data_IF_872463002269
#
_entry.id   IF_872463002269
#
_cell.length_a   1.000
_cell.length_b   1.000
_cell.length_c   1.000
_cell.angle_alpha   90.00
_cell.angle_beta   90.00
_cell.angle_gamma   90.00
#
_symmetry.space_group_name_H-M   'P 1'
#
loop_
_entity.id
_entity.type
_entity.pdbx_description
1 polymer ?
#
# COMPACT_ATOMS: atom_id res chain seq x y z
N UNK A 1 8.36 -8.44 26.37
CA UNK A 1 7.73 -8.66 24.58
C UNK A 1 9.18 -8.67 23.71
N UNK A 2 9.32 -9.04 22.31
CA UNK A 2 10.26 -9.07 21.43
C UNK A 2 9.84 -8.06 20.71
N UNK A 3 10.71 -7.41 20.54
CA UNK A 3 10.46 -6.36 19.36
C UNK A 3 11.27 -5.92 17.92
N UNK A 4 11.27 -5.11 17.12
CA UNK A 4 12.44 -4.63 16.43
C UNK A 4 12.61 -3.36 16.75
N UNK A 5 13.91 -2.79 17.16
CA UNK A 5 13.65 -1.17 17.88
C UNK A 5 15.00 -0.68 16.99
N UNK A 6 14.80 0.01 16.24
CA UNK A 6 15.45 1.76 15.65
C UNK A 6 15.94 2.04 16.83
N UNK A 7 17.36 2.15 16.88
CA UNK A 7 17.55 2.91 18.34
C UNK A 7 18.41 4.21 17.22
N UNK A 8 18.41 4.49 16.44
CA UNK A 8 18.95 5.91 15.31
C UNK A 8 18.00 5.38 13.81
N UNK A 9 18.14 6.43 13.16
CA UNK A 9 17.96 6.80 11.77
C UNK A 9 19.53 5.87 11.23
N UNK A 10 19.17 5.50 10.33
CA UNK A 10 20.48 4.80 9.08
C UNK A 10 19.91 3.66 8.58
N UNK A 11 20.81 2.61 8.05
CA UNK A 11 20.40 1.18 7.54
C UNK A 11 19.26 0.38 8.11
N UNK A 12 18.52 0.00 7.27
CA UNK A 12 17.65 -1.33 7.82
C UNK A 12 18.29 -2.18 8.64
N UNK A 13 19.81 -2.37 7.94
CA UNK A 13 20.58 -3.75 8.56
C UNK A 13 21.17 -3.31 9.81
N UNK A 14 21.20 -2.16 10.41
CA UNK A 14 21.14 -1.86 11.95
C UNK A 14 19.99 -2.16 12.86
N UNK A 15 18.62 -2.38 11.99
CA UNK A 15 18.16 -3.03 13.41
C UNK A 15 18.29 -4.07 13.59
N UNK A 16 17.52 -4.57 15.45
CA UNK A 16 17.98 -5.41 16.10
C UNK A 16 16.48 -5.94 17.17
N UNK A 17 16.39 -7.03 17.02
CA UNK A 17 15.07 -7.66 18.12
C UNK A 17 15.90 -7.09 19.72
N UNK A 18 15.12 -6.52 20.28
CA UNK A 18 15.66 -6.57 21.60
C UNK A 18 13.81 -6.77 22.44
N UNK A 19 14.34 -6.83 23.75
CA UNK A 19 13.54 -7.20 24.90
C UNK A 19 12.68 -5.78 25.55
N UNK A 20 11.82 -5.53 25.49
CA UNK A 20 10.84 -4.15 25.62
C UNK A 20 9.72 -4.29 26.47
N UNK A 21 9.38 -3.76 27.85
CA UNK A 21 7.73 -4.41 28.43
C UNK A 21 6.79 -4.01 27.12
N UNK A 22 6.43 -4.72 27.37
CA UNK A 22 4.45 -5.07 26.68
C UNK A 22 3.59 -3.58 27.19
N UNK A 23 3.34 -3.20 26.39
CA UNK A 23 2.31 -2.31 26.06
C UNK A 23 0.91 -2.51 26.91
N UNK A 24 0.17 -1.34 28.21
CA UNK A 24 -1.28 -1.82 27.80
C UNK A 24 -2.37 -0.77 27.19
N UNK A 25 -3.13 -1.09 27.17
CA UNK A 25 -3.93 -0.37 26.28
C UNK A 25 -4.41 0.61 27.05
N UNK A 26 -4.79 1.74 26.55
CA UNK A 26 -5.47 3.15 27.19
C UNK A 26 -6.91 3.34 26.81
N UNK A 27 -7.25 3.73 27.52
CA UNK A 27 -9.56 3.99 27.31
C UNK A 27 -10.06 3.33 26.05
N UNK A 28 -9.27 4.11 25.13
CA UNK A 28 -9.63 3.83 23.80
C UNK A 28 -8.87 3.41 22.83
N UNK A 29 -8.19 1.99 23.45
CA UNK A 29 -7.62 1.17 22.47
C UNK A 29 -7.57 0.21 23.01
N UNK A 30 -6.98 -0.86 21.91
CA UNK A 30 -6.73 -2.23 22.05
C UNK A 30 -5.54 -3.25 21.84
N UNK A 31 -5.28 -3.85 22.33
CA UNK A 31 -4.10 -4.80 22.99
C UNK A 31 -4.03 -5.69 21.87
N UNK A 32 -3.40 -5.85 20.77
CA UNK A 32 -3.31 -7.20 19.96
C UNK A 32 -2.02 -8.11 20.19
N UNK A 33 -2.06 -8.81 20.04
CA UNK A 33 -1.29 -9.95 20.19
C UNK A 33 -1.17 -10.57 18.41
N UNK A 34 0.31 -10.02 18.40
CA UNK A 34 0.57 -9.93 16.78
C UNK A 34 0.85 -11.13 16.06
N UNK A 35 0.09 -12.03 14.86
CA UNK A 35 0.48 -12.95 14.29
C UNK A 35 1.29 -12.67 13.00
N UNK A 36 0.98 -11.32 12.56
CA UNK A 36 1.27 -11.56 11.21
C UNK A 36 1.68 -9.81 10.54
N UNK A 37 2.82 -9.03 9.99
CA UNK A 37 3.07 -8.19 10.21
C UNK A 37 3.67 -7.41 8.49
N UNK A 38 2.99 -6.50 8.10
CA UNK A 38 2.77 -6.69 6.46
C UNK A 38 4.69 -5.76 6.37
N UNK A 39 5.22 -5.65 5.63
CA UNK A 39 6.55 -5.39 4.95
C UNK A 39 6.37 -4.12 4.14
N UNK A 40 6.48 -2.73 4.16
CA UNK A 40 6.04 -2.03 3.42
C UNK A 40 7.49 -1.07 3.34
N UNK A 41 7.33 -0.51 2.14
CA UNK A 41 8.31 0.31 1.44
C UNK A 41 8.68 1.93 2.75
N UNK A 42 7.46 2.45 2.99
CA UNK A 42 7.23 3.46 4.08
C UNK A 42 7.94 3.33 5.05
N UNK A 43 7.93 1.94 5.27
CA UNK A 43 8.72 1.36 6.86
C UNK A 43 10.22 1.66 6.56
N UNK A 44 10.69 1.19 5.62
CA UNK A 44 12.47 1.15 4.91
C UNK A 44 12.22 2.88 5.26
N UNK A 45 11.66 3.73 4.65
CA UNK A 45 11.70 5.24 4.88
C UNK A 45 11.53 5.30 6.22
N UNK A 46 10.68 5.31 7.01
CA UNK A 46 10.94 5.47 8.48
C UNK A 46 12.05 5.53 9.43
N UNK A 47 12.22 3.86 8.63
CA UNK A 47 13.74 4.03 9.53
C UNK A 47 14.77 4.76 9.36
N UNK A 48 14.93 4.79 7.83
CA UNK A 48 16.28 5.42 7.50
C UNK A 48 16.19 7.09 7.63
N UNK A 49 14.99 7.57 8.28
CA UNK A 49 14.45 9.18 8.51
C UNK A 49 14.18 10.19 7.50
N UNK A 50 13.49 9.19 6.30
CA UNK A 50 13.35 9.78 5.18
C UNK A 50 12.14 10.05 4.43
N UNK A 51 11.36 9.42 5.81
CA UNK A 51 9.79 9.75 6.12
C UNK A 51 9.07 10.95 5.86
N UNK A 52 8.00 11.24 5.63
CA UNK A 52 7.46 12.13 5.91
C UNK A 52 7.31 12.84 7.25
N UNK A 53 7.02 11.57 8.21
CA UNK A 53 6.98 11.80 9.83
C UNK A 53 8.19 10.88 10.13
N UNK A 54 8.93 11.56 11.08
CA UNK A 54 9.88 11.15 11.88
C UNK A 54 9.62 11.03 13.60
N UNK A 55 9.22 9.68 13.83
CA UNK A 55 9.29 9.23 15.21
C UNK A 55 10.38 10.19 16.00
N UNK A 56 10.07 9.57 17.38
CA UNK A 56 10.99 10.18 18.18
C UNK A 56 11.49 8.42 18.62
N UNK A 57 13.01 9.01 19.01
CA UNK A 57 14.29 7.98 18.91
C UNK A 57 13.88 7.48 20.34
N UNK A 58 14.69 6.21 20.86
CA UNK A 58 14.35 4.78 20.20
C UNK A 58 12.82 4.68 20.05
N UNK A 59 12.40 3.66 18.20
CA UNK A 59 10.66 3.42 18.34
C UNK A 59 10.78 2.07 17.62
N UNK A 60 9.38 1.33 17.25
CA UNK A 60 9.49 -0.02 16.85
C UNK A 60 9.28 0.36 15.70
N UNK A 61 9.23 0.28 14.20
CA UNK A 61 8.95 0.53 12.92
C UNK A 61 7.57 -0.26 12.75
N UNK A 62 6.93 -0.54 11.25
CA UNK A 62 5.37 -1.01 10.97
C UNK A 62 4.20 -0.30 11.23
N UNK A 63 3.44 -0.67 10.22
CA UNK A 63 2.37 0.50 10.08
C UNK A 63 1.07 -0.48 10.17
N UNK A 64 1.34 -2.10 9.82
CA UNK A 64 -0.03 -2.72 9.63
C UNK A 64 0.35 -3.94 10.33
N UNK A 65 -0.75 -4.85 10.75
CA UNK A 65 -0.50 -5.99 11.25
C UNK A 65 -1.66 -6.38 11.13
N UNK A 66 -1.86 -8.25 11.66
CA UNK A 66 -3.29 -8.85 11.77
C UNK A 66 -2.97 -10.06 13.14
N UNK A 67 -3.58 -10.24 14.24
CA UNK A 67 -3.89 -10.76 14.95
C UNK A 67 -4.96 -10.88 15.91
N UNK A 68 -5.05 -11.63 16.74
CA UNK A 68 -5.72 -12.02 18.11
C UNK A 68 -5.76 -10.65 19.12
N UNK A 69 -7.26 -9.81 19.18
CA UNK A 69 -7.44 -8.59 20.60
C UNK A 69 -6.76 -9.80 21.68
N UNK A 70 -6.15 -9.49 22.54
CA UNK A 70 -5.10 -9.85 24.11
C UNK A 70 -6.20 -9.20 25.26
N UNK A 71 -6.37 -7.60 24.79
CA UNK A 71 -6.79 -6.81 25.68
C UNK A 71 -7.64 -5.85 25.37
N UNK A 72 -8.16 -5.10 25.65
CA UNK A 72 -9.37 -3.91 25.97
C UNK A 72 -9.07 -2.63 26.69
N UNK A 73 -9.44 -1.37 25.95
CA UNK A 73 -9.68 -0.42 26.91
C UNK A 73 -10.70 0.00 27.31
N UNK A 74 -11.03 0.44 28.59
CA UNK A 74 -12.28 0.55 29.48
C UNK A 74 -13.39 0.96 28.38
N UNK A 75 -13.49 2.08 27.28
CA UNK A 75 -14.13 2.67 26.84
C UNK A 75 -14.62 1.56 25.17
N UNK A 76 -13.56 0.87 25.62
CA UNK A 76 -13.90 -0.24 23.85
C UNK A 76 -14.70 -1.12 24.07
N UNK A 77 -16.18 -0.91 23.36
CA UNK A 77 -17.31 -1.87 23.20
C UNK A 77 -17.96 -2.75 21.94
N UNK A 78 -16.97 -2.47 21.29
CA UNK A 78 -17.42 -2.48 19.31
C UNK A 78 -16.18 -4.13 19.32
N UNK A 79 -15.63 -4.60 20.20
CA UNK A 79 -14.64 -5.84 20.20
C UNK A 79 -14.52 -6.64 21.65
N UNK A 80 -13.85 -7.79 21.10
CA UNK A 80 -14.26 -8.95 22.12
C UNK A 80 -12.45 -9.31 22.33
N UNK A 81 -11.94 -9.88 23.58
CA UNK A 81 -11.13 -10.95 23.39
C UNK A 81 -10.66 -11.91 22.98
N UNK A 82 -9.98 -12.05 21.85
CA UNK A 82 -9.89 -13.18 21.20
C UNK A 82 -10.42 -13.12 19.45
N UNK A 83 -10.81 -11.67 19.46
CA UNK A 83 -11.25 -11.48 18.10
C UNK A 83 -10.40 -11.68 17.15
N UNK A 84 -10.09 -11.78 15.77
CA UNK A 84 -9.42 -11.74 14.67
C UNK A 84 -9.32 -10.63 14.31
N UNK A 85 -8.69 -9.30 14.10
CA UNK A 85 -8.19 -8.08 13.78
C UNK A 85 -6.84 -8.36 12.65
N UNK A 86 -7.31 -6.78 11.63
CA UNK A 86 -5.74 -6.52 11.17
C UNK A 86 -5.92 -4.94 11.75
N UNK A 87 -4.86 -4.31 11.95
CA UNK A 87 -5.27 -3.12 12.13
C UNK A 87 -4.01 -2.47 11.52
N UNK A 88 -4.03 -0.77 11.50
CA UNK A 88 -3.10 0.12 11.34
C UNK A 88 -2.51 1.07 12.19
N UNK A 89 -1.42 1.06 12.74
CA UNK A 89 -1.01 1.52 13.58
C UNK A 89 -0.45 3.06 13.36
N UNK A 90 -1.14 4.17 13.57
CA UNK A 90 -0.71 5.78 13.30
C UNK A 90 0.52 5.74 14.30
N UNK A 91 0.80 4.60 15.41
CA UNK A 91 2.23 5.58 16.12
C UNK A 91 2.70 4.50 15.72
N UNK A 92 3.17 3.60 14.40
CA UNK A 92 3.79 2.66 14.19
C UNK A 92 4.10 1.76 15.59
N UNK A 93 4.83 0.61 15.60
CA UNK A 93 5.01 -0.38 16.73
C UNK A 93 4.46 -1.55 16.27
N UNK A 94 4.32 -2.14 15.45
CA UNK A 94 3.59 -3.60 14.36
C UNK A 94 4.65 -4.31 14.16
N UNK A 95 5.75 -4.05 14.69
CA UNK A 95 7.37 -5.20 14.42
C UNK A 95 7.80 -5.59 15.72
N UNK A 96 6.45 -6.32 16.14
CA UNK A 96 6.54 -6.21 17.77
C UNK A 96 5.47 -7.98 17.88
N UNK A 97 5.82 -8.75 18.90
CA UNK A 97 4.60 -9.76 19.89
C UNK A 97 3.71 -9.46 19.89
N UNK A 98 3.93 -7.79 20.48
CA UNK A 98 2.24 -7.31 20.33
C UNK A 98 2.13 -5.99 20.37
N UNK A 99 1.10 -4.96 20.33
CA UNK A 99 1.19 -4.04 19.53
C UNK A 99 -0.46 -3.29 20.13
N UNK A 100 -0.29 -1.74 20.97
CA UNK A 100 -1.48 -0.51 20.69
C UNK A 100 -1.46 -0.22 19.92
N UNK A 101 -3.41 -0.31 19.77
CA UNK A 101 -3.78 0.78 18.63
C UNK A 101 -5.24 0.79 18.64
N UNK A 102 -5.37 2.28 18.43
CA UNK A 102 -6.56 2.69 18.86
C UNK A 102 -8.07 2.05 18.11
N UNK A 103 -8.53 1.78 18.98
CA UNK A 103 -10.05 0.77 18.22
C UNK A 103 -10.65 1.27 16.98
N UNK A 104 -10.53 2.87 16.29
CA UNK A 104 -10.91 3.48 15.18
C UNK A 104 -9.70 2.72 14.33
N UNK A 105 -8.83 2.26 14.31
CA UNK A 105 -8.20 1.32 13.58
C UNK A 105 -7.98 0.47 13.37
N UNK A 106 -8.96 -0.67 14.09
CA UNK A 106 -9.14 -1.82 14.03
C UNK A 106 -9.81 -2.54 12.75
N UNK A 107 -9.82 -3.28 12.76
CA UNK A 107 -10.56 -4.01 11.37
C UNK A 107 -10.83 -5.37 11.26
N UNK A 108 -11.99 -5.75 12.01
CA UNK A 108 -12.38 -7.59 11.62
C UNK A 108 -12.10 -7.87 10.49
N UNK A 109 -11.20 -9.32 10.73
CA UNK A 109 -10.97 -10.49 9.41
C UNK A 109 -11.97 -11.54 9.44
N UNK A 110 -12.36 -11.83 8.12
CA UNK A 110 -12.89 -13.03 8.23
C UNK A 110 -12.57 -13.79 8.38
N UNK A 111 -13.39 -14.83 9.05
CA UNK A 111 -12.48 -16.76 9.11
C UNK A 111 -11.65 -17.53 8.15
N UNK A 112 -12.25 -17.32 6.95
CA UNK A 112 -11.26 -17.66 5.86
C UNK A 112 -10.10 -17.17 5.15
N UNK A 113 -10.28 -15.74 5.78
CA UNK A 113 -8.47 -14.96 5.87
C UNK A 113 -7.38 -15.28 6.21
N UNK A 114 -6.31 -15.97 6.31
CA UNK A 114 -5.48 -15.74 7.14
C UNK A 114 -4.65 -14.79 7.69
N UNK A 115 -4.09 -14.98 8.66
CA UNK A 115 -3.22 -13.71 9.37
C UNK A 115 -1.92 -13.22 8.58
N UNK A 116 -1.41 -14.00 7.62
CA UNK A 116 -0.55 -13.71 6.78
C UNK A 116 -0.90 -12.39 5.44
N UNK A 117 -2.08 -13.05 5.02
CA UNK A 117 -2.53 -12.26 3.53
C UNK A 117 -3.65 -10.94 4.68
N UNK A 118 -4.29 -10.97 5.41
CA UNK A 118 -4.79 -9.93 6.06
C UNK A 118 -3.64 -8.93 6.76
N UNK A 119 -2.65 -9.62 7.14
CA UNK A 119 -1.63 -8.39 8.04
C UNK A 119 -1.31 -7.78 6.60
N UNK A 120 -0.93 -8.02 5.20
CA UNK A 120 0.00 -7.61 4.54
C UNK A 120 -1.21 -6.89 3.43
N UNK A 121 -2.26 -6.48 3.79
CA UNK A 121 -3.71 -6.05 3.21
C UNK A 121 -3.92 -4.02 3.10
N UNK A 122 -3.76 -4.02 4.53
CA UNK A 122 -4.66 -2.97 4.80
C UNK A 122 -3.09 -1.76 3.73
N UNK A 123 -2.48 -1.65 4.14
CA UNK A 123 -0.99 -0.83 3.40
C UNK A 123 -1.35 -0.57 1.86
N UNK A 124 -1.17 -1.51 1.11
CA UNK A 124 -0.61 -1.66 0.18
C UNK A 124 -2.35 -1.29 -0.69
N UNK A 125 -3.22 -2.29 -0.37
CA UNK A 125 -4.41 -2.52 -1.08
C UNK A 125 -5.24 -1.41 -0.60
N UNK A 126 -5.51 -0.97 0.67
CA UNK A 126 -6.07 0.34 1.21
C UNK A 126 -5.27 1.82 0.45
N UNK A 127 -4.12 1.63 0.16
CA UNK A 127 -3.86 2.89 -0.52
C UNK A 127 -4.02 2.64 -2.02
N UNK A 128 -4.38 1.82 -3.06
CA UNK A 128 -4.91 1.30 -4.19
C UNK A 128 -6.27 1.51 -4.52
N UNK A 129 -6.92 0.86 -3.30
CA UNK A 129 -8.53 0.96 -3.26
C UNK A 129 -8.61 2.80 -3.15
N UNK A 130 -8.27 3.30 -1.92
CA UNK A 130 -8.60 4.28 -2.33
C UNK A 130 -8.08 5.77 -3.14
N UNK A 131 -7.11 5.31 -3.46
CA UNK A 131 -6.46 5.75 -4.92
C UNK A 131 -7.56 5.98 -6.11
N UNK A 132 -7.77 4.74 -6.56
CA UNK A 132 -8.88 4.05 -7.54
C UNK A 132 -10.60 4.88 -7.26
N UNK A 133 -11.00 4.41 -6.20
CA UNK A 133 -12.33 4.32 -5.80
C UNK A 133 -12.53 5.87 -5.57
N UNK A 134 -12.19 6.62 -4.25
CA UNK A 134 -12.23 7.49 -4.34
C UNK A 134 -11.83 8.95 -5.25
N UNK A 135 -10.38 8.73 -5.04
CA UNK A 135 -9.56 9.96 -6.05
C UNK A 135 -9.70 9.82 -7.46
N UNK A 136 -9.36 8.53 -8.15
CA UNK A 136 -9.83 8.83 -9.55
C UNK A 136 -11.28 8.36 -9.93
N UNK A 137 -12.34 8.19 -9.01
CA UNK A 137 -13.24 7.48 -9.75
C UNK A 137 -13.68 6.85 -10.74
N UNK A 138 -12.59 5.30 -10.45
CA UNK A 138 -11.91 4.47 -11.67
C UNK A 138 -13.70 3.94 -11.97
N UNK A 139 -14.21 3.90 -13.77
CA UNK A 139 -14.91 2.86 -13.59
C UNK A 139 -14.86 1.98 -14.77
N UNK A 140 -16.14 0.98 -14.82
CA UNK A 140 -16.11 -0.45 -15.63
C UNK A 140 -15.77 0.34 -17.35
N UNK A 141 -14.60 -0.32 -17.89
CA UNK A 141 -14.26 -0.13 -19.20
C UNK A 141 -13.20 1.03 -19.46
N UNK A 142 -12.93 1.59 -18.56
CA UNK A 142 -11.90 2.81 -18.71
C UNK A 142 -9.97 2.47 -18.56
N UNK A 143 -9.37 2.81 -19.55
CA UNK A 143 -7.98 2.10 -19.11
C UNK A 143 -6.91 2.62 -17.75
N UNK A 144 -6.78 1.80 -17.13
CA UNK A 144 -5.75 1.84 -16.31
C UNK A 144 -4.36 1.79 -16.52
N UNK A 145 -3.41 2.97 -16.45
CA UNK A 145 -1.94 2.07 -16.37
C UNK A 145 -1.72 2.20 -14.80
N UNK A 146 -0.83 0.92 -14.58
CA UNK A 146 0.13 0.83 -13.32
C UNK A 146 1.06 0.77 -13.77
N UNK A 147 2.08 2.14 -13.38
CA UNK A 147 3.24 1.91 -13.14
C UNK A 147 4.26 0.96 -11.75
N UNK A 148 5.14 0.59 -11.67
CA UNK A 148 5.51 -0.16 -10.89
C UNK A 148 4.77 -1.62 -10.38
N UNK A 149 3.83 -2.18 -12.04
CA UNK A 149 2.93 -2.90 -11.82
C UNK A 149 2.53 -4.63 -10.82
N UNK A 150 4.28 -4.78 -10.39
CA UNK A 150 4.73 -5.51 -9.76
C UNK A 150 5.62 -5.65 -8.52
N UNK A 151 5.55 -4.19 -8.00
CA UNK A 151 5.34 -4.11 -6.65
C UNK A 151 4.47 -4.06 -5.75
N UNK A 152 4.45 -3.86 -4.26
CA UNK A 152 3.28 -4.41 -3.19
C UNK A 152 1.98 -3.41 -3.63
N UNK A 153 2.08 -1.80 -4.17
CA UNK A 153 0.98 -1.05 -3.73
C UNK A 153 0.63 -1.15 -5.30
N UNK A 154 1.27 -1.47 -6.70
CA UNK A 154 1.36 -1.29 -7.74
C UNK A 154 0.17 -2.46 -8.26
N UNK A 155 0.56 -3.66 -7.79
CA UNK A 155 0.07 -5.09 -7.83
C UNK A 155 -1.43 -4.86 -7.25
N UNK A 156 -0.99 -4.46 -5.92
CA UNK A 156 -2.92 -4.45 -5.79
C UNK A 156 -3.43 -3.48 -6.44
N UNK A 157 -2.73 -2.63 -7.38
CA UNK A 157 -3.75 -1.35 -7.91
C UNK A 157 -4.14 -2.26 -9.53
N UNK A 158 -3.41 -3.09 -9.82
CA UNK A 158 -3.55 -4.00 -11.32
C UNK A 158 -4.87 -4.66 -10.65
N UNK A 159 -4.81 -5.64 -9.11
CA UNK A 159 -6.00 -6.44 -9.00
C UNK A 159 -7.18 -5.43 -8.69
N UNK A 160 -6.91 -4.50 -7.74
CA UNK A 160 -8.44 -3.88 -8.01
C UNK A 160 -9.11 -3.13 -8.89
N UNK A 161 -8.06 -2.80 -10.13
CA UNK A 161 -8.40 -2.46 -11.37
C UNK A 161 -9.63 -2.93 -12.14
N UNK A 162 -9.03 -4.30 -12.42
CA UNK A 162 -9.50 -5.59 -12.54
C UNK A 162 -10.55 -5.89 -12.32
N UNK A 163 -10.44 -6.08 -11.05
CA UNK A 163 -11.99 -6.58 -10.02
C UNK A 163 -12.91 -5.13 -9.94
N UNK A 164 -12.58 -4.54 -10.54
CA UNK A 164 -13.78 -2.96 -10.90
C UNK A 164 -14.03 -3.35 -12.54
N UNK A 165 -13.44 -3.66 -13.16
CA UNK A 165 -13.84 -3.59 -14.81
C UNK A 165 -12.85 -3.12 -15.80
N UNK A 166 -12.11 -2.51 -15.21
CA UNK A 166 -10.94 -1.71 -15.91
C UNK A 166 -10.28 -2.50 -16.90
N UNK A 167 -9.75 -1.90 -18.02
CA UNK A 167 -8.60 -2.45 -19.02
C UNK A 167 -7.43 -2.11 -18.05
N UNK A 168 -6.70 -3.38 -17.90
CA UNK A 168 -5.48 -3.19 -16.86
C UNK A 168 -4.17 -2.51 -17.81
N UNK A 169 -3.07 -1.66 -17.85
CA UNK A 169 -1.84 -2.24 -18.72
C UNK A 169 -0.97 -2.10 -17.38
N UNK A 170 0.09 -2.64 -17.14
CA UNK A 170 0.92 -2.52 -16.16
C UNK A 170 2.22 -2.17 -16.96
N UNK A 171 3.01 -1.62 -16.55
CA UNK A 171 3.70 -1.17 -16.39
C UNK A 171 5.52 -1.47 -15.71
N UNK A 172 6.54 -2.48 -16.24
CA UNK A 172 7.55 -2.82 -14.94
C UNK A 172 8.54 -2.99 -16.02
N UNK A 173 9.93 -3.00 -15.05
CA UNK A 173 10.95 -2.73 -15.43
C UNK A 173 11.96 -4.08 -16.54
N UNK A 174 10.87 -5.01 -16.06
CA UNK A 174 11.64 -6.42 -16.54
C UNK A 174 10.88 -7.34 -16.79
N UNK A 175 10.56 -8.27 -17.67
CA UNK A 175 9.79 -9.06 -18.51
C UNK A 175 9.18 -10.12 -17.23
N UNK A 176 10.37 -10.76 -15.93
CA UNK A 176 9.27 -11.28 -14.85
C UNK A 176 8.27 -10.65 -13.88
N UNK A 177 8.97 -9.37 -13.72
CA UNK A 177 7.83 -8.59 -13.36
C UNK A 177 6.59 -8.41 -13.99
N UNK A 178 6.37 -8.67 -15.08
CA UNK A 178 5.34 -7.96 -16.21
C UNK A 178 4.74 -9.65 -15.97
N UNK A 179 5.58 -10.37 -15.75
CA UNK A 179 4.75 -12.17 -15.56
C UNK A 179 3.64 -11.80 -14.29
N UNK A 180 4.33 -11.69 -13.58
CA UNK A 180 3.73 -11.57 -11.96
C UNK A 180 2.71 -11.07 -12.33
N UNK A 181 2.41 -9.24 -12.68
CA UNK A 181 1.32 -8.68 -13.20
C UNK A 181 0.63 -8.96 -13.95
N UNK A 182 0.61 -9.88 -15.21
CA UNK A 182 0.01 -10.94 -15.77
C UNK A 182 -0.90 -11.62 -15.02
N UNK A 183 -0.16 -12.42 -13.90
CA UNK A 183 -0.85 -13.66 -12.86
C UNK A 183 -2.29 -13.05 -12.44
N UNK A 184 -1.65 -11.54 -12.43
CA UNK A 184 -2.60 -10.97 -11.08
C UNK A 184 -3.86 -10.02 -11.97
N UNK A 185 -3.91 -10.09 -13.24
CA UNK A 185 -5.51 -9.29 -13.28
C UNK A 185 -4.97 -8.42 -14.75
N UNK A 186 -3.36 -7.76 -15.06
CA UNK A 186 -3.07 -6.96 -16.12
C UNK A 186 -3.71 -7.66 -17.56
N UNK A 187 -4.00 -6.98 -18.12
CA UNK A 187 -4.68 -7.33 -19.36
C UNK A 187 -3.51 -7.32 -20.37
N UNK A 188 -2.43 -6.06 -20.32
CA UNK A 188 -1.56 -6.04 -21.02
C UNK A 188 -0.29 -5.39 -20.41
N UNK A 189 1.14 -5.77 -20.81
CA UNK A 189 2.04 -5.34 -20.28
C UNK A 189 3.12 -4.73 -21.22
N UNK A 190 3.61 -3.66 -20.68
CA UNK A 190 4.44 -2.82 -21.08
C UNK A 190 6.40 -2.95 -20.34
N UNK A 191 7.15 -3.37 -20.95
CA UNK A 191 8.69 -3.60 -20.53
C UNK A 191 9.17 -1.67 -20.72
N UNK A 192 9.10 -1.08 -19.75
CA UNK A 192 9.60 -0.09 -19.33
C UNK A 192 11.16 0.05 -19.76
N UNK A 193 11.75 -0.93 -19.31
CA UNK A 193 13.73 -1.42 -19.68
C UNK A 193 14.10 -1.32 -21.36
N UNK A 194 12.63 -1.43 -21.92
CA UNK A 194 12.70 -2.19 -23.70
C UNK A 194 11.77 -0.95 -24.74
N UNK A 195 10.51 -0.91 -23.88
CA UNK A 195 9.87 0.39 -24.71
C UNK A 195 9.93 1.17 -24.39
N UNK A 196 9.12 2.14 -25.45
CA UNK A 196 9.12 3.52 -25.23
C UNK A 196 7.72 3.39 -24.60
N UNK A 197 7.33 4.02 -23.09
CA UNK A 197 6.00 3.62 -22.37
C UNK A 197 5.19 4.75 -23.51
N UNK A 198 5.42 5.90 -23.59
CA UNK A 198 4.51 6.86 -24.82
C UNK A 198 3.99 6.21 -25.87
N UNK A 199 5.17 6.12 -26.50
CA UNK A 199 4.74 4.96 -28.06
C UNK A 199 3.70 4.01 -27.56
N UNK A 200 4.25 2.59 -26.87
CA UNK A 200 3.36 1.52 -26.16
C UNK A 200 1.67 1.65 -26.02
N UNK A 201 1.52 3.32 -24.63
CA UNK A 201 0.12 3.55 -24.98
C UNK A 201 -0.76 4.03 -25.80
N UNK A 202 0.32 4.87 -26.71
CA UNK A 202 -0.56 5.50 -28.13
C UNK A 202 -0.82 4.49 -28.50
N UNK A 203 -0.35 3.29 -29.06
CA UNK A 203 -0.43 1.85 -29.76
C UNK A 203 -1.74 1.17 -29.01
N UNK A 204 -1.53 0.93 -27.78
CA UNK A 204 -2.52 0.09 -27.00
C UNK A 204 -4.16 1.05 -27.23
N UNK A 205 -3.74 2.07 -27.14
CA UNK A 205 -5.08 3.04 -27.10
C UNK A 205 -5.67 3.44 -27.73
N UNK A 206 -4.96 3.14 -29.39
CA UNK A 206 -5.59 4.07 -30.54
C UNK A 206 -5.09 5.85 -30.56
N UNK A 207 -4.77 5.93 -29.60
CA UNK A 207 -3.87 7.48 -29.81
C UNK A 207 -4.53 8.37 -28.44
N UNK A 208 -5.44 7.49 -28.00
CA UNK A 208 -6.55 7.97 -26.73
C UNK A 208 -6.01 8.16 -25.08
N UNK A 209 -4.74 7.78 -24.77
CA UNK A 209 -4.10 7.51 -23.73
C UNK A 209 -4.82 6.73 -22.68
N UNK A 210 -4.43 6.66 -21.44
CA UNK A 210 -5.15 6.37 -20.16
C UNK A 210 -5.46 6.88 -19.40
N UNK A 211 -7.13 6.10 -19.33
CA UNK A 211 -7.93 7.88 -18.43
C UNK A 211 -7.94 7.69 -16.89
N UNK A 212 -7.20 6.12 -16.39
CA UNK A 212 -6.01 6.72 -15.16
C UNK A 212 -4.57 6.03 -15.25
N UNK A 213 -3.88 7.42 -14.46
CA UNK A 213 -2.61 6.59 -14.75
C UNK A 213 -2.26 6.37 -12.61
N UNK A 214 -2.08 5.23 -12.52
CA UNK A 214 -1.31 5.06 -10.96
C UNK A 214 0.24 4.77 -10.75
N UNK A 215 0.91 5.73 -10.47
CA UNK A 215 1.97 6.14 -10.50
C UNK A 215 2.79 5.83 -8.95
N UNK A 216 2.92 5.01 -8.50
CA UNK A 216 4.48 5.06 -7.46
C UNK A 216 5.40 5.12 -7.78
N UNK A 217 5.79 5.37 -8.57
CA UNK A 217 7.07 5.69 -9.47
C UNK A 217 7.90 6.74 -9.22
N UNK A 218 7.40 7.59 -9.51
CA UNK A 218 8.11 9.15 -10.39
C UNK A 218 8.93 9.02 -11.12
N UNK A 219 9.54 10.22 -11.19
CA UNK A 219 11.50 10.29 -11.64
C UNK A 219 11.40 10.35 -12.98
N UNK A 220 12.33 10.02 -13.73
CA UNK A 220 12.08 10.09 -15.55
C UNK A 220 11.17 9.85 -16.56
N UNK A 221 9.83 8.73 -15.81
CA UNK A 221 9.37 7.56 -16.25
C UNK A 221 7.83 9.16 -16.51
N UNK A 222 8.14 9.93 -15.43
CA UNK A 222 7.27 10.97 -15.21
C UNK A 222 6.87 12.05 -16.98
N UNK A 223 7.90 11.98 -17.63
CA UNK A 223 8.28 13.04 -18.59
C UNK A 223 7.02 11.96 -19.79
N UNK A 224 7.15 10.82 -19.93
CA UNK A 224 6.71 10.00 -20.67
C UNK A 224 5.18 9.74 -20.27
N UNK A 225 4.92 9.73 -18.99
CA UNK A 225 3.23 9.63 -18.45
C UNK A 225 2.75 10.64 -18.34
N UNK A 226 2.88 12.02 -18.48
CA UNK A 226 2.60 13.58 -18.58
C UNK A 226 1.79 13.52 -20.00
N UNK A 227 2.33 12.87 -20.96
CA UNK A 227 1.60 12.51 -22.38
C UNK A 227 1.04 11.54 -23.18
N UNK A 228 1.26 10.67 -21.92
CA UNK A 228 0.26 9.36 -21.86
C UNK A 228 -1.25 9.33 -21.40
N UNK A 229 -1.57 10.39 -20.73
CA UNK A 229 -2.99 10.60 -19.98
C UNK A 229 -3.79 11.03 -21.25
N UNK A 230 -4.75 10.25 -20.84
CA UNK A 230 -6.10 10.82 -22.24
C UNK A 230 -6.98 12.13 -21.54
N UNK A 231 -7.54 12.23 -22.82
CA UNK A 231 -9.06 13.30 -22.28
C UNK A 231 -9.41 13.32 -20.84
N UNK A 232 -9.36 14.22 -20.51
CA UNK A 232 -9.66 14.45 -18.77
C UNK A 232 -9.49 12.83 -17.99
N UNK A 233 -8.22 12.62 -18.14
CA UNK A 233 -7.89 11.79 -17.58
C UNK A 233 -7.51 12.05 -16.10
N UNK A 234 -7.02 11.14 -15.07
CA UNK A 234 -6.37 11.30 -13.92
C UNK A 234 -4.93 10.99 -13.61
N UNK A 235 -4.22 11.28 -13.13
CA UNK A 235 -2.91 10.94 -13.04
C UNK A 235 -2.84 10.81 -11.51
N UNK A 236 -2.92 9.63 -10.88
CA UNK A 236 -2.89 9.43 -9.01
C UNK A 236 -0.95 9.82 -8.90
N UNK A 237 -0.77 10.53 -8.22
CA UNK A 237 0.58 10.61 -7.66
C UNK A 237 0.37 9.81 -6.24
N UNK A 238 0.92 8.91 -5.86
CA UNK A 238 1.41 7.26 -5.12
C UNK A 238 2.21 7.85 -4.27
N UNK A 239 3.69 7.89 -5.06
CA UNK A 239 5.14 7.84 -4.50
C UNK A 239 5.88 8.28 -5.21
N UNK A 240 7.27 8.12 -4.85
CA UNK A 240 8.57 8.27 -5.65
C UNK A 240 9.52 7.18 -5.44
N UNK A 241 9.24 5.95 -5.84
CA UNK A 241 10.00 4.78 -5.82
C UNK A 241 11.29 5.11 -6.34
N UNK A 242 11.70 5.71 -7.79
CA UNK A 242 12.65 5.84 -8.37
C UNK A 242 13.95 7.38 -7.58
N UNK A 243 13.03 7.62 -6.35
CA UNK A 243 13.74 8.39 -5.85
C UNK A 243 14.06 10.04 -6.41
N UNK A 244 13.21 10.19 -7.40
CA UNK A 244 13.11 11.43 -7.87
C UNK A 244 12.05 12.03 -7.55
N UNK A 245 11.62 13.33 -7.44
CA UNK A 245 10.33 14.18 -7.11
C UNK A 245 10.40 14.80 -8.80
N UNK A 246 9.30 14.32 -9.50
CA UNK A 246 9.52 14.70 -11.30
C UNK A 246 8.55 15.96 -10.83
N UNK A 247 9.44 16.66 -12.11
CA UNK A 247 8.94 17.90 -12.39
C UNK A 247 8.41 18.10 -13.80
N UNK A 248 6.65 18.07 -13.85
CA UNK A 248 5.59 18.46 -14.83
C UNK A 248 5.47 19.75 -15.90
N UNK A 249 5.51 19.81 -16.56
CA UNK A 249 5.11 20.83 -17.07
C UNK A 249 3.65 21.55 -17.29
N UNK A 250 3.18 22.31 -16.66
CA UNK A 250 1.45 22.73 -16.40
C UNK A 250 0.76 22.96 -17.72
N UNK A 251 1.39 23.18 -19.11
CA UNK A 251 0.83 23.25 -19.73
C UNK A 251 0.15 21.76 -20.40
N UNK A 252 0.41 20.78 -20.17
CA UNK A 252 0.38 19.33 -20.15
C UNK A 252 -1.01 19.46 -19.71
N UNK A 253 -1.41 19.27 -18.81
CA UNK A 253 -2.57 19.21 -17.93
C UNK A 253 -4.02 20.36 -18.88
N UNK A 254 -3.22 21.21 -18.75
CA UNK A 254 -3.59 22.73 -20.00
C UNK A 254 -4.43 22.00 -20.81
N UNK A 255 -3.78 21.57 -21.78
CA UNK A 255 -4.26 21.01 -23.51
C UNK A 255 -5.26 19.84 -23.56
N UNK A 256 -4.69 19.09 -22.12
CA UNK A 256 -5.21 17.65 -22.13
C UNK A 256 -6.44 17.70 -21.74
N UNK A 257 -6.50 18.73 -20.57
CA UNK A 257 -7.73 18.76 -20.05
C UNK A 257 -7.87 17.43 -18.50
N UNK A 258 -6.62 16.93 -18.52
CA UNK A 258 -6.44 16.03 -17.49
C UNK A 258 -6.19 16.71 -16.07
N UNK A 259 -6.05 15.70 -14.95
CA UNK A 259 -6.12 16.31 -13.46
C UNK A 259 -4.71 15.43 -12.74
N UNK A 260 -4.05 16.04 -12.48
CA UNK A 260 -2.68 15.68 -11.15
C UNK A 260 -3.66 15.62 -10.16
N UNK A 261 -3.34 14.10 -9.44
CA UNK A 261 -4.54 13.81 -7.82
C UNK A 261 -3.48 13.30 -7.23
N UNK A 262 -3.15 13.89 -5.94
CA UNK A 262 -2.27 13.30 -5.05
C UNK A 262 -3.12 12.12 -4.07
N UNK A 263 -2.27 11.15 -3.63
CA UNK A 263 -3.53 10.49 -3.38
C UNK A 263 -2.30 10.18 -1.28
N UNK A 264 -2.77 10.68 -0.66
CA UNK A 264 -2.19 10.05 1.00
C UNK A 264 -2.86 9.47 1.51
N UNK A 265 -3.36 8.46 1.59
CA UNK A 265 -3.79 7.35 2.23
C UNK A 265 -3.52 7.53 3.91
N UNK A 266 -2.70 7.37 4.28
CA UNK A 266 -3.08 7.34 5.94
C UNK A 266 -3.67 8.47 6.74
N UNK A 267 -3.28 9.71 5.99
CA UNK A 267 -3.95 10.92 6.12
C UNK A 267 -5.50 11.11 5.94
N UNK A 268 -5.87 10.28 4.95
CA UNK A 268 -7.16 9.90 4.70
C UNK A 268 -7.96 9.18 5.67
N UNK A 269 -7.54 8.24 6.27
CA UNK A 269 -7.94 7.17 6.99
C UNK A 269 -8.24 8.25 8.35
N UNK A 270 -6.95 9.06 9.26
CA UNK A 270 -7.17 9.88 10.18
C UNK A 270 -8.38 11.10 9.93
N UNK A 271 -9.04 11.50 8.51
CA UNK A 271 -9.54 12.67 8.44
C UNK A 271 -11.12 11.37 7.96
N UNK A 272 -11.38 10.76 7.26
CA UNK A 272 -12.60 10.13 7.55
C UNK A 272 -12.35 8.23 8.08
N UNK A 273 -12.67 8.20 9.00
CA UNK A 273 -11.98 6.58 9.91
C UNK A 273 -13.36 6.12 9.34
N UNK A 274 -14.55 6.67 8.99
CA UNK A 274 -16.00 6.23 8.50
C UNK A 274 -15.76 5.24 6.99
N UNK A 275 -15.34 6.26 6.62
CA UNK A 275 -15.22 5.51 4.97
C UNK A 275 -13.34 4.75 5.07
N UNK A 276 -12.68 5.15 5.71
CA UNK A 276 -11.74 3.73 5.86
C UNK A 276 -11.73 2.34 6.62
N UNK A 277 -13.05 2.74 7.10
CA UNK A 277 -13.48 1.42 7.68
C UNK A 277 -14.61 0.47 6.54
N UNK A 278 -15.22 1.14 5.64
CA UNK A 278 -15.86 1.08 5.09
C UNK A 278 -14.80 0.34 3.71
N UNK A 279 -13.94 0.88 3.47
CA UNK A 279 -13.11 0.75 2.31
C UNK A 279 -12.20 -0.42 2.74
N UNK A 280 -12.01 -0.98 4.15
CA UNK A 280 -11.39 -2.07 4.90
C UNK A 280 -12.40 -3.38 4.49
N UNK A 281 -13.42 -2.87 5.18
CA UNK A 281 -14.46 -4.08 5.00
C UNK A 281 -14.52 -4.76 3.30
N UNK A 282 -14.99 -3.96 2.55
CA UNK A 282 -15.17 -4.24 0.96
C UNK A 282 -13.70 -4.98 0.66
N UNK A 283 -12.06 -4.62 1.16
CA UNK A 283 -11.53 -5.46 0.59
C UNK A 283 -11.59 -6.86 0.91
N UNK A 284 -11.45 -6.95 2.81
CA UNK A 284 -11.78 -8.24 3.18
C UNK A 284 -12.58 -8.85 2.29
N UNK A 285 -13.84 -8.65 2.28
CA UNK A 285 -14.73 -9.18 1.70
C UNK A 285 -14.43 -9.62 0.09
N UNK A 286 -13.81 -8.64 -0.60
CA UNK A 286 -12.89 -9.16 -2.06
C UNK A 286 -12.11 -9.99 -1.70
N UNK A 287 -10.82 -9.91 -0.70
CA UNK A 287 -10.18 -11.10 -0.29
C UNK A 287 -10.81 -12.04 -0.20
N UNK A 288 -11.38 -12.57 0.96
CA UNK A 288 -12.48 -13.61 1.64
C UNK A 288 -13.21 -14.62 0.04
N UNK A 289 -13.58 -13.75 -0.54
CA UNK A 289 -14.45 -13.82 -2.14
C UNK A 289 -13.75 -14.78 -3.02
N UNK A 290 -12.30 -14.22 -3.09
CA UNK A 290 -11.01 -14.66 -4.25
C UNK A 290 -10.53 -13.48 -5.33
N UNK A 291 -11.78 -12.83 -5.32
CA UNK A 291 -11.66 -11.33 -5.99
C UNK A 291 -10.02 -10.76 -5.93
N UNK A 292 -9.68 -10.90 -4.60
CA UNK A 292 -8.29 -10.64 -4.58
C UNK A 292 -7.74 -11.10 -3.85
N UNK A 293 -5.90 -11.51 -4.57
CA UNK A 293 -5.24 -12.66 -3.32
C UNK A 293 -4.13 -11.32 -3.42
N UNK A 294 -3.62 -11.02 -2.14
CA UNK A 294 -2.65 -10.32 -1.80
C UNK A 294 -1.26 -11.30 -2.23
N UNK A 295 -0.65 -10.60 -2.87
CA UNK A 295 0.73 -11.34 -3.17
C UNK A 295 2.39 -11.33 -2.05
N UNK A 296 2.09 -12.80 -1.41
CA UNK A 296 3.14 -12.32 -0.68
C UNK A 296 4.37 -13.16 -1.05
N UNK A 297 4.92 -11.98 -1.03
CA UNK A 297 6.86 -12.65 -1.31
C UNK A 297 7.50 -13.95 -0.58
N UNK A 298 7.57 -13.71 0.20
CA UNK A 298 7.68 -14.59 1.67
C UNK A 298 6.85 -14.08 2.70
N UNK A 299 7.03 -15.60 3.74
CA UNK A 299 6.73 -15.31 5.27
C UNK A 299 8.11 -15.66 6.04
N UNK A 300 8.61 -14.51 6.49
CA UNK A 300 9.79 -14.38 7.84
C UNK A 300 9.54 -14.43 8.83
N UNK A 301 10.13 -14.96 9.97
CA UNK A 301 10.23 -15.02 11.45
C UNK A 301 10.31 -13.07 11.65
N UNK A 302 10.07 -12.54 12.64
CA UNK A 302 10.46 -11.48 13.37
C UNK A 302 12.19 -10.62 13.27
N UNK A 303 12.64 -11.87 13.63
CA UNK A 303 14.37 -11.90 13.56
C UNK A 303 14.62 -11.10 12.36
N UNK A 304 13.86 -11.37 10.97
CA UNK A 304 14.59 -11.69 10.05
C UNK A 304 13.82 -10.59 8.94
N UNK A 305 13.08 -9.07 9.92
CA UNK A 305 12.72 -7.71 9.76
C UNK A 305 13.49 -7.32 8.78
N UNK A 306 15.01 -7.07 9.57
CA UNK A 306 15.87 -6.36 8.53
C UNK A 306 15.41 -6.68 7.41
N UNK A 307 16.11 -7.94 6.82
CA UNK A 307 16.33 -8.90 5.91
C UNK A 307 14.92 -8.30 5.06
N UNK A 308 14.04 -9.03 5.28
CA UNK A 308 12.95 -7.99 4.57
C UNK A 308 12.66 -6.69 3.99
N UNK A 309 13.10 -5.89 4.99
CA UNK A 309 12.88 -4.60 4.36
C UNK A 309 14.49 -3.88 3.50
N UNK A 310 15.39 -5.00 3.21
CA UNK A 310 16.44 -4.45 2.69
C UNK A 310 15.75 -5.58 1.24
N UNK A 311 14.73 -6.01 1.20
CA UNK A 311 14.66 -6.84 -0.18
C UNK A 311 13.28 -6.02 -1.16
N UNK A 312 12.27 -5.04 0.19
CA UNK A 312 11.75 -4.21 -0.81
C UNK A 312 12.42 -2.80 -0.80
N UNK A 313 13.60 -2.49 -0.77
CA UNK A 313 14.25 -1.29 -1.14
C UNK A 313 14.77 -1.17 -2.52
#
# INVERSE_FOLDING_TARGET
MKAIVCQAFGPVEDLSVQQIPEPAPGADEVLIDVASVGVNFPDALLVRGLYQVKPSLPFVPGIECAGTIAALGKNVTTFTVGDRVAAMSPQFGTYAEAVVVPASHIYPIPEALDFDHAGALLCAHGTAYHALVQRAALRSGETLLVTGAAGGTGLAAVQIGHALGAHVIAACSNDEKLHTAKQHGADVAINTGKDDVRDAIKSLTGGAGADVIFDPVGGDLAKSLARSVGWNGRWLVIGFADGAIPKVPLNLPLVKGYSIVGVFWGSFCDRDPAQAQTNHGQLFEMAASGKLTPHLHAVMPLNEAPRALSQIE
#
